data_IF_510723109740
#
_entry.id   IF_510723109740
#
_cell.length_a   1.000
_cell.length_b   1.000
_cell.length_c   1.000
_cell.angle_alpha   90.00
_cell.angle_beta   90.00
_cell.angle_gamma   90.00
#
_symmetry.space_group_name_H-M   'P 1'
#
loop_
_entity.id
_entity.type
_entity.pdbx_description
1 polymer ?
#
# COMPACT_ATOMS: atom_id res chain seq x y z
N UNK A 1 16.69 11.12 15.38
CA UNK A 1 16.28 9.79 15.11
C UNK A 1 15.30 10.24 14.18
N UNK A 2 15.00 11.18 13.74
CA UNK A 2 13.60 11.67 12.66
C UNK A 2 14.25 11.12 11.28
N UNK A 3 15.24 11.45 10.92
CA UNK A 3 16.04 11.01 9.95
C UNK A 3 15.77 9.89 9.28
N UNK A 4 15.62 8.43 10.35
CA UNK A 4 15.28 7.28 9.98
C UNK A 4 13.95 7.03 9.72
N UNK A 5 13.41 7.26 10.65
CA UNK A 5 11.78 7.82 10.85
C UNK A 5 11.16 8.15 9.43
N UNK A 6 11.94 9.03 9.14
CA UNK A 6 11.37 9.75 7.36
C UNK A 6 11.87 8.72 6.25
N UNK A 7 12.72 7.66 6.23
CA UNK A 7 13.04 6.78 5.40
C UNK A 7 11.79 5.54 5.68
N UNK A 8 11.52 4.99 6.74
CA UNK A 8 10.79 4.38 6.93
C UNK A 8 9.19 4.64 6.59
N UNK A 9 9.18 6.06 6.80
CA UNK A 9 7.41 6.68 6.64
C UNK A 9 7.32 6.42 5.28
N UNK A 10 8.79 6.59 4.32
CA UNK A 10 8.13 6.87 2.64
C UNK A 10 7.99 5.03 2.41
N UNK A 11 8.65 3.95 3.04
CA UNK A 11 8.01 3.05 2.93
C UNK A 11 6.51 2.46 3.34
N UNK A 12 6.01 3.37 4.50
CA UNK A 12 4.39 3.32 4.65
C UNK A 12 3.73 3.94 3.41
N UNK A 13 4.02 5.24 3.46
CA UNK A 13 3.25 6.09 2.79
C UNK A 13 2.74 5.19 1.11
N UNK A 14 3.75 4.82 0.64
CA UNK A 14 4.01 4.24 -0.84
C UNK A 14 3.17 2.68 -0.38
N UNK A 15 3.46 2.03 0.37
CA UNK A 15 2.33 1.05 0.81
C UNK A 15 1.58 0.74 0.62
N UNK A 16 0.51 2.03 1.53
CA UNK A 16 -1.31 2.54 1.48
C UNK A 16 -1.47 2.94 -0.12
N UNK A 17 -0.37 3.44 -0.85
CA UNK A 17 -0.89 4.30 -1.70
C UNK A 17 -1.06 3.07 -3.22
N UNK A 18 -0.07 2.14 -2.93
CA UNK A 18 0.33 1.05 -3.74
C UNK A 18 -1.25 0.14 -3.73
N UNK A 19 -1.38 -0.02 -2.55
CA UNK A 19 -2.92 -1.44 -2.34
C UNK A 19 -3.86 -0.18 -2.60
N UNK A 20 -4.35 0.72 -2.71
CA UNK A 20 -5.29 1.88 -2.94
C UNK A 20 -5.29 1.54 -4.80
N UNK A 21 -4.51 1.67 -5.07
CA UNK A 21 -4.11 1.80 -7.00
C UNK A 21 -4.18 0.81 -7.33
N UNK A 22 -3.68 -0.05 -6.58
CA UNK A 22 -4.08 -1.46 -7.67
C UNK A 22 -5.35 -2.09 -7.19
N UNK A 23 -6.02 -1.99 -6.49
CA UNK A 23 -7.59 -2.45 -6.04
C UNK A 23 -8.57 -1.55 -7.31
N UNK A 24 -8.02 0.13 -7.34
CA UNK A 24 -8.74 0.67 -8.50
C UNK A 24 -8.27 0.04 -9.87
N UNK A 25 -6.89 -0.36 -10.10
CA UNK A 25 -6.56 -0.55 -11.61
C UNK A 25 -7.05 -1.86 -11.88
N UNK A 26 -7.15 -2.97 -10.99
CA UNK A 26 -8.01 -3.83 -11.18
C UNK A 26 -9.34 -3.97 -11.34
N UNK A 27 -10.14 -2.64 -11.03
CA UNK A 27 -11.67 -2.43 -11.61
C UNK A 27 -11.38 -1.90 -12.98
N UNK A 28 -11.01 -1.06 -13.06
CA UNK A 28 -10.60 -0.39 -14.29
C UNK A 28 -10.20 -1.63 -15.41
N UNK A 29 -9.22 -2.70 -15.48
CA UNK A 29 -8.92 -3.27 -16.46
C UNK A 29 -10.36 -4.44 -16.16
N UNK A 30 -11.30 -4.73 -14.97
CA UNK A 30 -12.28 -5.39 -15.34
C UNK A 30 -13.34 -4.42 -16.05
N UNK A 31 -13.32 -3.53 -16.67
CA UNK A 31 -13.82 -2.72 -17.34
C UNK A 31 -14.61 -1.39 -16.49
N UNK A 32 -14.66 -1.38 -15.31
CA UNK A 32 -15.15 -0.57 -14.42
C UNK A 32 -14.73 1.29 -14.89
N UNK A 33 -15.59 2.26 -15.05
CA UNK A 33 -15.31 3.26 -15.71
C UNK A 33 -14.19 4.13 -13.87
N UNK A 34 -13.49 4.32 -14.20
CA UNK A 34 -12.08 5.43 -13.76
C UNK A 34 -12.53 5.87 -12.06
N UNK A 35 -13.87 6.99 -12.27
CA UNK A 35 -14.40 7.60 -11.24
C UNK A 35 -15.30 6.29 -10.27
N UNK A 36 -15.92 5.26 -11.02
CA UNK A 36 -16.84 3.89 -10.08
C UNK A 36 -15.81 3.18 -9.43
N UNK A 37 -14.42 2.96 -10.40
CA UNK A 37 -13.52 2.34 -10.22
C UNK A 37 -12.70 2.67 -8.73
N UNK A 38 -12.74 4.15 -8.71
CA UNK A 38 -12.16 4.56 -7.37
C UNK A 38 -13.05 4.54 -6.23
N UNK A 39 -14.43 4.63 -6.23
CA UNK A 39 -15.03 4.89 -5.86
C UNK A 39 -15.10 3.24 -4.83
N UNK A 40 -15.63 2.09 -5.82
CA UNK A 40 -15.42 0.97 -5.14
C UNK A 40 -14.29 0.21 -4.69
N UNK A 41 -13.41 0.72 -5.48
CA UNK A 41 -11.54 0.24 -4.91
C UNK A 41 -12.09 0.98 -2.97
N UNK A 42 -11.69 2.32 -3.50
CA UNK A 42 -11.31 2.57 -1.59
C UNK A 42 -12.44 2.04 -0.92
N UNK A 43 -13.33 1.57 -1.34
CA UNK A 43 -14.68 0.97 0.24
C UNK A 43 -14.33 -0.43 0.02
N UNK A 44 -13.91 -0.92 -0.45
CA UNK A 44 -13.34 -2.42 -0.40
C UNK A 44 -12.17 -2.30 0.53
N UNK A 45 -10.92 -1.46 0.32
CA UNK A 45 -9.67 -1.77 1.27
C UNK A 45 -9.53 -0.72 2.17
N UNK A 46 -10.70 0.56 2.28
CA UNK A 46 -10.55 1.35 2.90
C UNK A 46 -10.66 1.37 4.37
N UNK A 47 -11.44 0.35 4.76
CA UNK A 47 -11.60 -0.34 5.93
C UNK A 47 -10.15 -0.99 6.82
N UNK A 48 -9.98 -1.99 5.76
CA UNK A 48 -8.72 -2.56 5.55
C UNK A 48 -7.43 -1.77 6.40
N UNK A 49 -7.12 -0.66 5.18
CA UNK A 49 -6.20 0.27 5.52
C UNK A 49 -6.39 1.07 6.69
N UNK A 50 -7.26 1.09 6.79
CA UNK A 50 -7.42 2.13 8.44
C UNK A 50 -7.37 1.37 9.73
N UNK A 51 -7.90 0.11 9.90
CA UNK A 51 -7.57 -0.43 10.75
C UNK A 51 -6.09 -1.50 10.85
N UNK A 52 -5.81 -1.54 10.09
CA UNK A 52 -4.08 -1.92 10.15
C UNK A 52 -3.02 -0.70 10.77
N UNK A 53 -3.82 0.32 9.77
CA UNK A 53 -2.45 1.52 10.06
C UNK A 53 -3.02 1.93 11.82
N UNK A 54 -3.96 1.90 12.05
CA UNK A 54 -4.72 2.13 13.71
C UNK A 54 -3.69 0.99 14.55
N UNK A 55 -3.73 -0.27 14.19
CA UNK A 55 -3.22 -0.83 14.84
C UNK A 55 -1.24 -0.54 15.12
N UNK A 56 -0.73 -0.23 13.73
CA UNK A 56 0.09 0.29 13.60
C UNK A 56 0.44 1.76 14.76
N UNK A 57 -0.15 2.80 15.01
CA UNK A 57 -0.07 3.59 15.47
C UNK A 57 -0.16 3.20 17.00
N UNK A 58 -0.97 1.91 17.29
CA UNK A 58 -0.79 1.66 18.65
C UNK A 58 0.09 1.08 19.12
N UNK A 59 0.93 0.27 18.15
CA UNK A 59 2.50 -0.41 18.68
C UNK A 59 3.24 0.96 19.03
N UNK A 60 3.47 2.12 18.40
CA UNK A 60 4.17 2.98 18.49
C UNK A 60 3.78 4.03 19.37
N UNK A 61 2.57 4.23 19.70
CA UNK A 61 1.72 4.86 20.81
C UNK A 61 2.32 4.31 22.02
N UNK A 62 2.16 2.83 22.11
CA UNK A 62 2.71 1.86 23.45
C UNK A 62 3.70 2.28 23.58
N UNK A 63 5.08 2.12 23.05
CA UNK A 63 6.46 2.34 23.23
C UNK A 63 6.61 3.79 23.78
N UNK A 64 5.65 4.69 23.70
CA UNK A 64 6.04 6.01 24.99
C UNK A 64 5.27 5.59 25.63
N UNK A 65 4.98 4.52 26.35
CA UNK A 65 4.72 4.06 27.88
C UNK A 65 5.76 3.98 28.30
N UNK A 66 6.55 3.00 27.97
CA UNK A 66 7.24 2.18 28.38
C UNK A 66 8.46 2.63 29.77
N UNK A 67 8.18 4.21 29.48
CA UNK A 67 8.91 4.96 30.73
C UNK A 67 10.67 5.03 30.08
N UNK A 68 11.23 5.65 30.74
CA UNK A 68 12.90 5.44 31.14
C UNK A 68 13.84 5.76 30.17
N UNK A 69 14.90 5.23 29.55
CA UNK A 69 15.73 5.56 28.77
C UNK A 69 15.28 5.15 27.26
N UNK A 70 14.43 4.09 26.83
CA UNK A 70 14.29 3.73 25.77
C UNK A 70 13.00 4.68 25.39
N UNK A 71 12.08 5.37 26.65
CA UNK A 71 11.23 6.38 26.00
C UNK A 71 11.52 7.78 25.46
N UNK A 72 13.05 7.99 26.39
CA UNK A 72 13.80 9.42 25.71
C UNK A 72 14.40 9.38 24.35
N UNK A 73 14.82 7.63 23.95
CA UNK A 73 15.52 8.02 22.70
C UNK A 73 14.43 7.43 21.78
N UNK A 74 13.22 7.25 21.99
CA UNK A 74 12.25 6.15 20.68
C UNK A 74 11.17 7.56 20.53
N UNK A 75 10.85 8.35 21.75
CA UNK A 75 10.10 9.56 21.71
C UNK A 75 10.21 10.23 20.79
N UNK A 76 11.19 11.21 19.92
CA UNK A 76 10.75 11.18 18.50
C UNK A 76 10.93 10.91 17.73
N UNK A 77 11.43 9.46 17.15
CA UNK A 77 10.60 8.75 16.33
C UNK A 77 8.88 8.16 17.01
N UNK A 78 8.68 7.42 17.15
CA UNK A 78 7.30 7.00 17.08
C UNK A 78 6.41 8.00 17.19
N UNK A 79 6.81 9.41 17.93
CA UNK A 79 6.09 10.61 17.28
C UNK A 79 5.75 10.87 15.89
N UNK A 80 6.91 10.97 15.21
CA UNK A 80 7.11 11.05 13.82
C UNK A 80 6.05 10.34 13.18
N UNK A 81 6.54 8.97 13.16
CA UNK A 81 5.78 7.78 12.19
C UNK A 81 4.80 7.55 12.84
N UNK A 82 4.08 7.66 14.04
CA UNK A 82 2.76 8.29 14.38
C UNK A 82 2.20 8.90 13.49
N UNK A 83 2.47 9.92 13.19
CA UNK A 83 1.85 11.10 12.61
C UNK A 83 2.07 10.86 10.97
N UNK A 84 3.23 10.63 10.38
CA UNK A 84 3.61 10.34 9.39
C UNK A 84 2.35 8.93 8.55
N UNK A 85 2.40 7.76 9.37
CA UNK A 85 0.87 7.07 9.20
C UNK A 85 -0.08 7.48 8.61
N UNK A 86 -0.68 8.76 9.94
CA UNK A 86 -1.62 9.38 10.26
C UNK A 86 -1.95 10.10 8.58
N UNK A 87 -1.11 10.93 8.27
CA UNK A 87 -1.01 11.53 7.14
C UNK A 87 -1.28 10.61 5.69
N UNK A 88 0.00 9.57 5.87
CA UNK A 88 -0.37 9.08 4.73
C UNK A 88 -1.75 7.95 4.63
N UNK A 89 -2.48 7.56 5.33
CA UNK A 89 -3.54 6.91 5.54
C UNK A 89 -4.60 7.83 4.49
N UNK A 90 -4.98 9.21 5.55
CA UNK A 90 -5.59 10.36 4.68
C UNK A 90 -5.15 10.55 3.31
N UNK A 91 -3.82 10.62 2.81
CA UNK A 91 -3.44 10.97 1.40
C UNK A 91 -4.08 9.64 0.37
N UNK A 92 -3.82 8.59 1.08
CA UNK A 92 -4.46 7.34 0.22
C UNK A 92 -5.28 7.31 0.40
N UNK A 93 -6.42 7.14 1.08
CA UNK A 93 -7.77 7.56 0.88
C UNK A 93 -8.35 8.63 0.47
N UNK A 94 -7.58 9.43 -0.08
CA UNK A 94 -8.36 10.81 -0.36
C UNK A 94 -7.81 11.36 -1.82
N UNK A 95 -6.34 11.42 -1.66
CA UNK A 95 -5.45 11.86 -2.67
C UNK A 95 -5.72 10.71 -3.93
N UNK A 96 -5.20 9.82 -3.40
CA UNK A 96 -4.46 8.58 -4.46
C UNK A 96 -6.03 8.23 -5.31
N UNK A 97 -6.83 8.40 -4.84
CA UNK A 97 -8.32 7.60 -5.30
C UNK A 97 -8.66 9.00 -6.57
N UNK A 98 -8.61 10.36 -5.76
CA UNK A 98 -8.91 11.15 -6.77
C UNK A 98 -7.79 11.45 -7.98
N UNK A 99 -6.59 10.80 -7.75
CA UNK A 99 -5.35 11.19 -8.44
C UNK A 99 -5.99 9.85 -9.69
N UNK A 100 -6.12 9.26 -9.32
CA UNK A 100 -6.36 7.45 -10.17
C UNK A 100 -7.78 7.87 -10.80
N UNK A 101 -8.62 8.35 -10.27
CA UNK A 101 -9.78 8.69 -10.96
C UNK A 101 -9.59 9.71 -12.42
N UNK A 102 -8.67 10.18 -12.37
CA UNK A 102 -8.39 11.77 -12.95
C UNK A 102 -7.82 11.14 -14.27
N UNK A 103 -6.23 10.48 -14.00
CA UNK A 103 -5.55 10.11 -14.55
C UNK A 103 -5.05 8.53 -15.21
N UNK A 104 -5.59 7.83 -14.31
CA UNK A 104 -5.39 6.43 -14.50
C UNK A 104 -5.97 6.17 -15.78
N UNK A 105 -5.73 5.73 -17.04
CA UNK A 105 -6.03 5.29 -18.16
C UNK A 105 -6.51 3.76 -18.13
N UNK A 106 -7.29 2.74 -19.05
CA UNK A 106 -7.33 1.58 -18.97
C UNK A 106 -6.01 0.87 -19.45
N UNK A 107 -5.41 -0.10 -19.20
CA UNK A 107 -4.56 -0.77 -19.81
C UNK A 107 -4.89 -0.85 -21.55
N UNK A 108 -4.68 -0.41 -22.30
CA UNK A 108 -4.57 -0.93 -23.66
C UNK A 108 -4.08 -1.93 -24.05
N UNK A 109 -4.03 -2.87 -24.67
CA UNK A 109 -2.75 -4.43 -24.41
C UNK A 109 -1.99 -3.45 -25.37
N UNK A 110 -1.35 -3.43 -24.50
CA UNK A 110 0.04 -2.95 -25.33
C UNK A 110 0.56 -4.37 -25.95
N UNK A 111 1.78 -3.78 -27.09
CA UNK A 111 1.90 -4.49 -27.93
C UNK A 111 3.52 -5.13 -26.81
N UNK A 112 3.52 -6.03 -26.66
CA UNK A 112 4.29 -6.62 -26.05
C UNK A 112 5.60 -6.53 -26.46
N UNK A 113 6.85 -5.75 -26.01
CA UNK A 113 8.31 -6.15 -26.37
C UNK A 113 8.50 -7.39 -25.76
N UNK A 114 10.11 -7.75 -26.29
CA UNK A 114 11.17 -8.88 -25.69
C UNK A 114 10.94 -9.42 -24.32
N UNK A 115 11.08 -7.88 -24.06
CA UNK A 115 11.55 -8.21 -22.07
C UNK A 115 10.47 -8.61 -21.67
N UNK A 116 9.12 -7.88 -21.85
CA UNK A 116 8.04 -8.18 -20.73
C UNK A 116 6.90 -9.19 -21.25
N UNK A 117 7.51 -10.11 -22.33
CA UNK A 117 7.25 -11.58 -22.80
C UNK A 117 7.74 -12.74 -21.79
N UNK A 118 9.18 -12.19 -21.73
CA UNK A 118 10.11 -12.97 -21.00
C UNK A 118 9.68 -12.61 -19.12
N UNK A 119 9.60 -12.06 -18.57
CA UNK A 119 8.91 -11.60 -17.29
C UNK A 119 7.80 -12.42 -17.41
N UNK A 120 6.85 -11.91 -18.28
CA UNK A 120 5.69 -12.96 -17.94
C UNK A 120 5.76 -14.52 -17.87
N UNK A 121 6.84 -15.01 -18.89
CA UNK A 121 6.88 -16.62 -18.75
C UNK A 121 7.62 -16.92 -17.33
N UNK A 122 8.59 -16.03 -17.35
CA UNK A 122 9.44 -16.17 -15.68
C UNK A 122 8.24 -16.31 -14.55
N UNK A 123 7.40 -15.60 -14.69
CA UNK A 123 6.16 -15.16 -13.75
C UNK A 123 4.90 -16.34 -13.62
N UNK A 124 4.93 -16.87 -14.86
CA UNK A 124 3.91 -18.12 -14.91
C UNK A 124 4.66 -19.15 -14.27
N UNK A 125 6.40 -19.22 -14.85
CA UNK A 125 7.05 -20.56 -14.45
C UNK A 125 6.53 -20.72 -12.77
N UNK A 126 7.12 -19.16 -12.25
CA UNK A 126 6.89 -18.81 -10.49
C UNK A 126 5.39 -19.54 -9.85
N UNK A 127 4.20 -19.10 -10.90
CA UNK A 127 3.08 -19.57 -10.01
C UNK A 127 2.87 -20.74 -10.23
N UNK A 128 3.20 -21.85 -11.07
CA UNK A 128 2.91 -23.05 -11.43
C UNK A 128 4.09 -24.07 -10.58
N UNK A 129 5.30 -23.40 -9.88
CA UNK A 129 5.77 -23.71 -9.09
C UNK A 129 5.24 -23.87 -7.46
N UNK A 130 4.72 -22.44 -7.38
CA UNK A 130 4.17 -22.32 -6.02
C UNK A 130 2.97 -22.69 -5.78
N UNK A 131 1.66 -23.06 -6.93
CA UNK A 131 0.35 -24.20 -7.12
C UNK A 131 1.05 -25.42 -6.36
N UNK A 132 2.08 -25.83 -7.29
CA UNK A 132 2.30 -27.25 -6.84
C UNK A 132 3.24 -27.13 -5.41
N UNK A 133 3.79 -26.47 -4.92
CA UNK A 133 4.21 -26.41 -3.65
C UNK A 133 3.41 -26.35 -2.32
N UNK A 134 2.21 -25.27 -2.73
CA UNK A 134 0.84 -25.11 -1.98
C UNK A 134 -0.12 -26.59 -2.23
N UNK A 135 -0.40 -27.30 -2.97
CA UNK A 135 -1.06 -28.26 -3.84
C UNK A 135 -0.62 -30.05 -2.67
N UNK A 136 0.63 -29.64 -1.99
CA UNK A 136 1.73 -30.98 -1.32
C UNK A 136 1.48 -30.58 0.04
N UNK A 137 0.58 -29.68 0.61
CA UNK A 137 0.36 -28.89 2.15
C UNK A 137 -1.04 -29.24 2.33
#
# INVERSE_FOLDING_TARGET
>A
LSLMALILAAGLVVDDAIVVLENIARHIDDGVPPLQAAYIGTREVGFTLLSMNLSLVVVFVSILYMGGIVERLFREFSITLAAAILVSLLVSLTLTPMLCARWLKPNEPEKDGRLQRWSHQAHQWLLRHYDRSLSWA
#
